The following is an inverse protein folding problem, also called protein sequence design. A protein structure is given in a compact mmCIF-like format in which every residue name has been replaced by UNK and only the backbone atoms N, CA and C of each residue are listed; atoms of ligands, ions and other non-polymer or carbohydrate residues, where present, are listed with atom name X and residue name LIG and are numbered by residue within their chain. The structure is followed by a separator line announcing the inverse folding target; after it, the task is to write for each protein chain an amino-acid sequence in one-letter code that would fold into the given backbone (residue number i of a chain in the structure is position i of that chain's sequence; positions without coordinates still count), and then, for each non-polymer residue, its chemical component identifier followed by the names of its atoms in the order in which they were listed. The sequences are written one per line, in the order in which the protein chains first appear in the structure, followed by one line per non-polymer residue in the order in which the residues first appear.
data_IF_641087615654
#
_entry.id   IF_641087615654
#
_cell.length_a   1.000
_cell.length_b   1.000
_cell.length_c   1.000
_cell.angle_alpha   90.00
_cell.angle_beta   90.00
_cell.angle_gamma   90.00
#
_symmetry.space_group_name_H-M   'P 1'
#
loop_
_entity.id
_entity.type
_entity.pdbx_description
1 polymer ?
#
# COMPACT_ATOMS: atom_id res chain seq x y z
N UNK A 1 -29.72 5.48 16.25
CA UNK A 1 -29.33 4.24 15.91
C UNK A 1 -28.42 4.72 14.77
N UNK A 2 -26.77 4.39 14.93
CA UNK A 2 -26.03 4.10 14.33
C UNK A 2 -26.12 3.69 12.98
N UNK A 3 -25.93 3.97 12.02
CA UNK A 3 -26.19 3.81 10.61
C UNK A 3 -24.69 2.44 10.60
N UNK A 4 -24.92 1.23 10.37
CA UNK A 4 -23.46 0.73 10.42
C UNK A 4 -22.92 1.09 8.60
N UNK A 5 -21.74 1.80 8.77
CA UNK A 5 -21.71 1.92 7.47
C UNK A 5 -20.79 1.09 6.81
N UNK A 6 -20.12 0.78 5.37
CA UNK A 6 -19.69 -0.05 4.60
C UNK A 6 -18.45 0.33 4.01
N UNK A 7 -17.62 -0.43 3.85
CA UNK A 7 -16.75 -0.37 3.54
C UNK A 7 -16.21 0.75 1.75
N UNK A 8 -17.11 0.56 1.26
CA UNK A 8 -17.25 0.76 -0.04
C UNK A 8 -17.45 2.53 0.04
N UNK A 9 -18.27 3.17 1.19
CA UNK A 9 -18.80 4.34 1.49
C UNK A 9 -17.29 5.35 2.08
N UNK A 10 -15.90 4.41 2.15
CA UNK A 10 -15.21 5.06 1.91
C UNK A 10 -13.81 4.42 1.85
N UNK A 11 -13.89 3.89 0.80
CA UNK A 11 -12.52 3.14 0.51
C UNK A 11 -12.22 4.09 -0.59
N UNK A 12 -11.21 4.41 -1.10
CA UNK A 12 -10.66 4.92 -2.35
C UNK A 12 -10.96 3.97 -3.15
N UNK A 13 -11.30 4.46 -4.97
CA UNK A 13 -11.75 3.61 -5.95
C UNK A 13 -10.16 3.19 -6.82
N UNK A 14 -10.24 2.09 -7.24
CA UNK A 14 -9.21 1.46 -7.70
C UNK A 14 -8.67 2.61 -9.41
N UNK A 15 -9.10 3.03 -9.72
CA UNK A 15 -9.09 4.08 -10.74
C UNK A 15 -7.94 5.46 -10.01
N UNK A 16 -8.02 5.66 -8.91
CA UNK A 16 -7.31 6.87 -8.15
C UNK A 16 -5.96 6.29 -7.88
N UNK A 17 -6.02 5.12 -7.46
CA UNK A 17 -4.34 4.07 -7.39
C UNK A 17 -3.36 3.87 -8.79
N UNK A 18 -2.59 4.59 -8.66
CA UNK A 18 -1.34 4.17 -9.99
C UNK A 18 -0.84 2.31 -9.99
N UNK A 19 -0.60 2.21 -11.19
CA UNK A 19 -0.50 0.82 -11.03
C UNK A 19 0.83 0.63 -11.84
N UNK A 20 1.21 -0.85 -11.10
CA UNK A 20 2.40 -1.51 -11.89
C UNK A 20 2.17 -2.83 -12.44
N UNK A 21 3.03 -3.15 -13.02
CA UNK A 21 3.30 -4.33 -13.85
C UNK A 21 4.25 -5.21 -12.40
N UNK A 22 3.30 -6.62 -12.42
CA UNK A 22 3.92 -7.77 -11.79
C UNK A 22 5.94 -8.01 -11.82
N UNK A 23 5.59 -7.92 -13.33
CA UNK A 23 7.29 -8.25 -13.49
C UNK A 23 8.04 -7.08 -13.90
N UNK A 24 7.93 -6.05 -13.15
CA UNK A 24 8.66 -4.53 -13.51
C UNK A 24 9.51 -5.14 -12.21
N UNK A 25 10.30 -3.88 -12.17
CA UNK A 25 11.39 -4.15 -11.31
C UNK A 25 11.26 -2.78 -9.93
N UNK A 26 11.53 -3.36 -8.91
CA UNK A 26 11.67 -2.96 -7.37
C UNK A 26 11.96 -1.21 -7.97
N UNK A 27 13.06 -1.05 -8.68
CA UNK A 27 13.44 0.09 -8.97
C UNK A 27 12.50 1.26 -9.55
N UNK A 28 12.32 0.54 -10.51
CA UNK A 28 10.67 1.23 -11.22
C UNK A 28 9.36 1.37 -10.38
N UNK A 29 9.08 0.39 -9.62
CA UNK A 29 8.30 1.01 -8.63
C UNK A 29 8.42 2.20 -7.30
N UNK A 30 9.79 2.11 -7.43
CA UNK A 30 10.38 3.28 -6.22
C UNK A 30 9.94 4.67 -7.22
N UNK A 31 10.96 4.68 -8.65
CA UNK A 31 10.22 5.29 -8.95
C UNK A 31 8.41 6.39 -9.68
N UNK A 32 7.61 4.70 -9.37
CA UNK A 32 6.35 5.14 -9.59
C UNK A 32 5.81 6.15 -8.57
N UNK A 33 5.92 5.46 -6.92
CA UNK A 33 6.26 6.23 -6.29
C UNK A 33 6.68 7.47 -5.93
N UNK A 34 7.47 7.71 -5.78
CA UNK A 34 8.36 9.04 -5.96
C UNK A 34 7.65 9.96 -7.10
N UNK A 35 7.29 9.77 -7.88
CA UNK A 35 6.41 10.59 -8.81
C UNK A 35 5.43 11.23 -8.62
N UNK A 36 4.37 10.17 -8.03
CA UNK A 36 3.61 10.07 -6.95
C UNK A 36 3.42 11.51 -5.73
N UNK A 37 4.47 11.80 -5.01
CA UNK A 37 4.98 12.46 -4.24
C UNK A 37 4.95 14.31 -4.77
N UNK A 38 5.37 14.46 -6.09
CA UNK A 38 5.63 15.70 -6.46
C UNK A 38 4.03 16.81 -7.28
N UNK A 39 3.20 16.01 -7.10
CA UNK A 39 1.84 16.51 -7.36
C UNK A 39 1.73 17.85 -6.55
N UNK A 40 1.55 17.95 -5.65
CA UNK A 40 0.74 18.54 -5.13
C UNK A 40 1.71 20.04 -4.13
N UNK A 41 2.90 19.98 -3.93
CA UNK A 41 3.87 20.80 -2.88
C UNK A 41 3.35 20.86 -1.52
N UNK A 42 2.48 19.86 -0.99
CA UNK A 42 2.01 19.69 0.42
C UNK A 42 2.17 18.06 1.03
N UNK A 43 2.44 18.14 2.07
CA UNK A 43 3.23 16.78 3.21
C UNK A 43 2.53 15.59 2.33
N UNK A 44 3.06 14.55 1.90
CA UNK A 44 2.27 13.10 1.89
C UNK A 44 1.47 12.65 1.16
N UNK A 45 0.45 13.39 0.67
CA UNK A 45 -1.00 13.17 0.28
C UNK A 45 -1.09 12.01 -0.42
N UNK A 46 0.08 11.79 -1.11
CA UNK A 46 -0.07 10.61 -2.65
C UNK A 46 0.03 9.17 -1.69
N UNK A 47 -1.06 7.92 -2.41
CA UNK A 47 -1.12 6.80 -2.19
C UNK A 47 0.02 6.02 -0.94
N UNK A 48 0.83 5.70 -0.06
CA UNK A 48 1.65 5.15 -0.43
C UNK A 48 1.75 3.59 -0.22
N UNK A 49 0.84 3.19 -1.26
CA UNK A 49 0.72 1.77 -1.99
C UNK A 49 0.38 2.38 -2.89
N UNK A 50 1.26 0.76 -4.30
CA UNK A 50 0.32 0.68 -5.90
C UNK A 50 -0.13 -0.22 -5.81
N UNK A 51 -0.96 -0.62 -6.91
CA UNK A 51 -1.77 -1.71 -7.03
C UNK A 51 -0.93 -2.24 -8.20
N UNK A 52 -1.18 -3.64 -8.14
CA UNK A 52 0.59 -4.31 -9.39
C UNK A 52 -0.69 -5.42 -9.61
N UNK A 53 -0.50 -5.21 -11.10
CA UNK A 53 -1.25 -6.21 -12.21
C UNK A 53 -0.43 -7.33 -12.95
N UNK A 54 -1.14 -8.07 -13.30
CA UNK A 54 -0.34 -9.13 -13.94
C UNK A 54 -0.77 -8.59 -15.59
N UNK A 55 -0.22 -9.55 -16.69
CA UNK A 55 -0.07 -9.41 -18.22
C UNK A 55 -1.59 -9.67 -18.42
N UNK A 56 -2.82 -9.72 -17.73
CA UNK A 56 -3.81 -10.21 -17.88
C UNK A 56 -4.78 -8.53 -17.50
N UNK A 57 -4.09 -7.77 -17.33
CA UNK A 57 -4.54 -6.73 -16.52
C UNK A 57 -5.38 -6.77 -15.44
N UNK A 58 -5.13 -7.71 -14.79
CA UNK A 58 -5.81 -8.58 -13.54
C UNK A 58 -4.86 -7.51 -12.51
N UNK A 59 -5.71 -7.23 -11.69
CA UNK A 59 -4.64 -6.76 -10.03
C UNK A 59 -4.73 -8.15 -9.51
N UNK A 60 -3.39 -8.26 -9.03
CA UNK A 60 -2.86 -9.92 -7.99
C UNK A 60 -2.32 -8.97 -6.89
N UNK A 61 -1.84 -7.91 -6.62
CA UNK A 61 -1.55 -7.49 -5.46
C UNK A 61 -0.96 -6.00 -5.15
N UNK A 62 -0.95 -5.83 -4.31
CA UNK A 62 -0.73 -4.00 -3.75
C UNK A 62 0.89 -4.25 -2.71
N UNK A 63 1.74 -3.48 -3.72
CA UNK A 63 3.25 -3.08 -2.94
C UNK A 63 2.57 -1.48 -2.20
N UNK A 64 3.42 -1.96 -1.27
CA UNK A 64 3.91 -0.48 -0.44
C UNK A 64 4.94 -0.49 0.04
N UNK A 65 5.43 0.86 0.55
CA UNK A 65 6.50 1.42 0.95
C UNK A 65 7.13 0.59 2.07
N UNK A 66 6.65 0.18 2.94
CA UNK A 66 7.19 -0.76 3.96
C UNK A 66 7.31 -2.21 2.90
N UNK A 67 7.15 -3.16 1.90
CA UNK A 67 7.26 -3.95 1.18
C UNK A 67 8.62 -3.73 0.57
N UNK A 68 8.53 -2.38 -0.12
CA UNK A 68 9.62 -1.89 -0.73
C UNK A 68 10.76 -1.95 0.09
N UNK A 69 10.57 -1.40 1.24
CA UNK A 69 11.58 -1.13 2.57
C UNK A 69 12.00 -2.97 3.11
N UNK A 70 11.66 -4.00 3.13
CA UNK A 70 11.67 -4.76 3.66
C UNK A 70 12.50 -5.62 2.64
N UNK A 71 12.25 -5.48 1.16
CA UNK A 71 12.69 -5.77 -0.07
C UNK A 71 14.02 -4.94 -0.34
N UNK A 72 14.23 -4.12 0.36
CA UNK A 72 15.55 -3.43 0.51
C UNK A 72 16.85 -3.85 1.43
N UNK A 73 16.31 -4.92 1.91
CA UNK A 73 17.56 -5.22 2.97
C UNK A 73 17.39 -4.59 4.42
N UNK A 74 17.01 -3.17 4.60
CA UNK A 74 16.80 -2.36 5.39
C UNK A 74 16.31 -2.70 6.80
N UNK A 75 15.52 -3.94 7.11
CA UNK A 75 15.40 -4.44 8.26
C UNK A 75 16.79 -5.82 8.78
N UNK A 76 17.85 -5.93 8.49
CA UNK A 76 19.06 -6.36 8.43
C UNK A 76 19.92 -5.22 8.49
N UNK A 77 20.02 -3.75 7.87
CA UNK A 77 20.69 -2.86 7.77
C UNK A 77 20.65 -1.99 9.31
N UNK A 78 19.55 -2.13 10.02
CA UNK A 78 19.20 -1.79 11.48
C UNK A 78 19.88 -2.23 12.32
N UNK A 79 20.59 -3.02 12.34
CA UNK A 79 21.28 -4.06 13.32
C UNK A 79 22.73 -3.44 13.01
N UNK A 80 23.18 -2.97 11.68
CA UNK A 80 24.60 -2.36 11.66
C UNK A 80 24.74 -0.92 11.94
N UNK A 81 25.15 -0.45 13.11
CA UNK A 81 25.26 0.38 13.57
C UNK A 81 26.59 1.80 12.66
N UNK A 82 27.04 0.89 12.16
CA UNK A 82 28.17 1.62 11.04
C UNK A 82 27.55 2.39 10.09
N UNK A 83 26.23 2.56 9.56
CA UNK A 83 25.80 3.16 8.79
C UNK A 83 25.20 4.81 8.84
N UNK A 84 26.29 5.55 8.52
CA UNK A 84 25.57 6.95 8.66
C UNK A 84 24.59 7.18 7.80
N UNK A 85 23.72 8.12 8.88
CA UNK A 85 22.52 8.69 8.34
C UNK A 85 22.37 9.22 6.38
N UNK A 86 23.19 9.52 5.88
CA UNK A 86 23.73 9.90 4.88
C UNK A 86 23.98 9.52 3.46
N UNK A 87 25.07 8.17 3.70
CA UNK A 87 25.11 7.48 2.57
C UNK A 87 24.13 6.54 2.57
N UNK A 88 23.49 6.01 3.27
CA UNK A 88 22.22 4.31 2.95
C UNK A 88 21.67 5.02 2.01
N UNK A 89 20.83 6.21 1.53
CA UNK A 89 20.26 5.88 0.48
C UNK A 89 20.84 5.23 -0.72
N UNK A 90 21.72 6.14 -1.40
CA UNK A 90 22.57 6.30 -2.24
C UNK A 90 23.00 4.73 -2.31
N UNK A 91 23.45 3.78 -1.34
CA UNK A 91 23.92 2.49 -1.49
C UNK A 91 23.01 2.02 -1.79
N UNK A 92 21.64 1.94 -1.12
CA UNK A 92 20.47 1.41 -1.24
C UNK A 92 20.05 1.39 -2.69
N UNK A 93 19.54 2.61 -3.51
CA UNK A 93 19.79 2.79 -4.77
C UNK A 93 20.71 1.96 -5.60
N UNK A 94 21.83 1.80 -5.51
CA UNK A 94 22.79 1.59 -6.08
C UNK A 94 22.75 -0.21 -6.10
N UNK A 95 22.47 -0.80 -5.01
CA UNK A 95 21.67 -2.18 -4.51
C UNK A 95 20.39 -2.61 -5.50
N UNK A 96 19.21 -2.15 -5.18
CA UNK A 96 17.85 -1.72 -6.19
C UNK A 96 18.24 -2.26 -8.01
N UNK A 97 19.13 -0.87 -8.22
CA UNK A 97 19.48 -0.94 -9.06
C UNK A 97 20.31 -2.15 -9.99
N UNK A 98 21.46 -2.34 -9.09
CA UNK A 98 22.02 -3.65 -9.59
C UNK A 98 20.91 -5.15 -9.23
N UNK A 99 20.69 -5.49 -8.34
CA UNK A 99 19.30 -7.06 -8.05
C UNK A 99 18.19 -6.29 -8.63
N UNK A 100 17.78 -7.94 -9.61
CA UNK A 100 16.77 -7.66 -10.22
C UNK A 100 15.81 -8.33 -9.73
N UNK A 101 15.39 -7.19 -8.49
CA UNK A 101 14.46 -7.80 -7.65
C UNK A 101 13.02 -7.87 -8.58
N UNK A 102 11.69 -8.37 -8.53
CA UNK A 102 10.76 -7.90 -9.39
C UNK A 102 9.72 -7.54 -8.56
N UNK A 103 8.59 -6.81 -8.39
CA UNK A 103 7.26 -6.37 -8.07
C UNK A 103 6.59 -7.89 -7.33
N UNK A 104 6.60 -8.79 -7.88
CA UNK A 104 6.07 -9.75 -7.91
C UNK A 104 6.15 -10.80 -6.26
N UNK A 105 7.68 -10.44 -6.32
CA UNK A 105 8.78 -11.06 -4.83
C UNK A 105 8.19 -10.66 -3.81
N UNK A 106 8.10 -9.32 -3.73
CA UNK A 106 8.17 -8.23 -2.89
C UNK A 106 6.38 -7.43 -2.51
N UNK A 107 5.29 -7.70 -3.29
CA UNK A 107 4.32 -7.30 -3.63
C UNK A 107 3.64 -8.14 -2.56
N UNK A 108 2.36 -7.55 -1.27
CA UNK A 108 1.46 -7.96 -1.03
C UNK A 108 -0.07 -8.61 -1.74
N UNK A 109 0.27 -10.27 -1.84
CA UNK A 109 -0.72 -10.69 -2.76
C UNK A 109 -2.43 -10.41 -2.56
N UNK A 110 -3.21 -9.98 -3.06
CA UNK A 110 -4.77 -9.48 -3.15
C UNK A 110 -5.60 -9.99 -1.79
N UNK A 111 -5.85 -11.37 -2.21
CA UNK A 111 -5.81 -12.21 -1.18
C UNK A 111 -5.70 -12.84 -0.01
N UNK A 112 -4.37 -12.17 0.73
CA UNK A 112 -3.74 -12.33 1.87
C UNK A 112 -4.55 -11.74 2.70
N UNK A 113 -5.08 -10.65 2.63
CA UNK A 113 -6.20 -9.90 3.75
C UNK A 113 -7.49 -8.97 2.92
N UNK A 114 -8.09 -9.15 2.48
CA UNK A 114 -8.92 -8.39 1.68
C UNK A 114 -10.20 -8.09 2.52
N UNK A 115 -11.36 -7.29 2.08
CA UNK A 115 -12.56 -7.15 2.33
C UNK A 115 -13.14 -7.24 1.68
N UNK A 116 -14.75 -7.19 1.32
CA UNK A 116 -16.04 -7.10 0.29
C UNK A 116 -16.11 -5.28 0.64
N UNK A 117 -17.01 -5.03 -0.59
CA UNK A 117 -17.11 -3.76 -0.10
C UNK A 117 -18.51 -3.59 0.56
N UNK A 118 -19.08 -4.58 1.01
CA UNK A 118 -20.16 -4.38 2.04
C UNK A 118 -20.41 -4.80 2.81
N UNK A 119 -18.75 -5.06 3.51
CA UNK A 119 -18.37 -5.37 4.69
C UNK A 119 -18.63 -3.86 5.41
N UNK A 120 -19.04 -4.31 7.24
CA UNK A 120 -18.76 -3.04 8.03
C UNK A 120 -17.32 -2.41 8.00
N UNK A 121 -17.42 -0.90 8.34
CA UNK A 121 -15.93 -0.69 8.83
C UNK A 121 -15.35 -1.47 9.74
N UNK A 122 -16.09 -1.83 10.51
CA UNK A 122 -15.75 -2.64 11.77
C UNK A 122 -15.00 -4.14 11.67
N UNK A 123 -15.46 -4.64 11.07
CA UNK A 123 -15.06 -5.75 10.07
C UNK A 123 -13.55 -5.13 9.34
N UNK A 124 -13.14 -4.28 8.41
CA UNK A 124 -12.13 -3.66 8.08
C UNK A 124 -11.10 -3.38 9.07
N UNK A 125 -11.65 -2.49 9.93
CA UNK A 125 -10.57 -2.49 11.22
C UNK A 125 -10.22 -4.20 11.86
N UNK A 126 -10.96 -4.99 12.45
CA UNK A 126 -10.31 -6.13 12.77
C UNK A 126 -9.71 -6.78 11.87
N UNK A 127 -9.61 -6.76 10.55
CA UNK A 127 -8.70 -7.46 9.57
C UNK A 127 -7.46 -6.27 9.43
N UNK A 128 -7.46 -5.38 9.37
CA UNK A 128 -6.66 -4.41 9.47
C UNK A 128 -5.24 -4.87 10.89
N UNK A 129 -6.09 -5.40 11.76
CA UNK A 129 -5.28 -5.29 13.19
C UNK A 129 -4.75 -6.77 13.53
N UNK A 130 -5.93 -7.57 12.52
CA UNK A 130 -5.24 -8.92 12.43
C UNK A 130 -3.92 -9.67 11.65
N UNK A 131 -4.08 -8.42 10.57
CA UNK A 131 -3.34 -9.40 9.76
C UNK A 131 -1.36 -7.86 9.71
N UNK A 132 -1.81 -7.16 10.73
CA UNK A 132 -0.84 -6.05 10.90
C UNK A 132 -0.62 -5.23 9.93
N UNK A 133 -1.65 -5.10 9.33
CA UNK A 133 -1.55 -4.10 7.78
C UNK A 133 -2.16 -2.68 7.81
N UNK A 134 -1.62 -1.86 7.43
CA UNK A 134 -2.25 -0.43 6.87
C UNK A 134 -3.43 -0.33 6.13
N UNK A 135 -3.36 -1.37 5.02
CA UNK A 135 -4.46 -0.91 3.94
C UNK A 135 -5.09 -2.26 3.34
N UNK A 136 -6.53 -2.31 3.47
CA UNK A 136 -6.99 -3.56 2.65
C UNK A 136 -7.27 -3.27 1.10
N UNK A 137 -7.06 -4.39 0.52
CA UNK A 137 -8.23 -4.64 -1.24
C UNK A 137 -9.60 -4.79 -0.54
N UNK A 138 -10.63 -3.63 -1.34
CA UNK A 138 -11.56 -3.97 -1.24
C UNK A 138 -12.07 -4.61 -2.55
N UNK A 139 -12.52 -5.83 -2.59
CA UNK A 139 -13.74 -6.83 -3.23
C UNK A 139 -15.06 -6.62 -3.15
N UNK A 140 -15.25 -6.81 -4.86
CA UNK A 140 -16.69 -6.90 -5.21
C UNK A 140 -16.89 -8.01 -6.37
N UNK A 141 -17.93 -9.10 -5.86
CA UNK A 141 -17.87 -10.13 -6.79
C UNK A 141 -16.25 -10.85 -6.98
N UNK A 142 -15.14 -10.92 -6.17
CA UNK A 142 -14.29 -11.21 -6.43
C UNK A 142 -13.07 -10.42 -7.44
N UNK A 143 -13.90 -8.94 -7.88
CA UNK A 143 -13.20 -8.00 -8.54
C UNK A 143 -12.51 -7.17 -7.46
N UNK A 144 -11.52 -6.34 -7.53
CA UNK A 144 -10.89 -5.34 -7.36
C UNK A 144 -11.92 -3.96 -7.74
N UNK A 145 -12.47 -3.25 -6.49
CA UNK A 145 -13.19 -2.18 -6.57
C UNK A 145 -12.34 -1.01 -6.08
N UNK A 146 -11.69 -0.84 -4.80
CA UNK A 146 -10.97 -0.26 -4.17
C UNK A 146 -9.84 -0.91 -2.90
N UNK A 147 -9.47 0.66 -2.36
CA UNK A 147 -8.69 0.31 -1.12
C UNK A 147 -8.89 1.03 -0.14
N UNK A 148 -9.35 0.17 1.05
CA UNK A 148 -9.21 1.12 2.78
C UNK A 148 -8.24 1.24 2.82
N UNK A 149 -7.90 2.26 3.61
CA UNK A 149 -6.58 2.76 5.00
C UNK A 149 -7.37 2.78 6.23
N UNK A 150 -6.23 2.12 7.09
CA UNK A 150 -6.38 2.72 8.38
C UNK A 150 -6.59 4.30 9.07
N UNK A 151 -6.06 4.97 7.65
CA UNK A 151 -6.55 6.63 7.86
C UNK A 151 -8.00 6.70 7.51
N UNK A 152 -8.65 5.94 6.82
CA UNK A 152 -9.46 6.42 6.07
C UNK A 152 -11.17 5.98 7.39
N UNK A 153 -10.30 4.58 7.83
CA UNK A 153 -11.26 4.37 9.44
C UNK A 153 -11.56 5.24 10.31
N UNK A 154 -9.83 5.85 10.48
CA UNK A 154 -9.86 7.28 11.61
C UNK A 154 -10.62 8.30 11.04
N UNK A 155 -10.80 8.82 10.05
CA UNK A 155 -11.06 9.92 9.34
C UNK A 155 -12.93 9.70 9.67
N UNK A 156 -13.33 8.40 9.63
CA UNK A 156 -15.02 8.06 9.69
C UNK A 156 -15.31 8.78 11.61
N UNK A 157 -14.01 8.01 12.24
CA UNK A 157 -14.28 8.34 14.13
C UNK A 157 -14.19 9.49 14.49
N UNK A 158 -13.97 10.34 13.70
CA UNK A 158 -13.76 12.15 13.92
C UNK A 158 -14.91 12.43 13.66
N UNK A 159 -15.78 12.41 13.20
CA UNK A 159 -17.41 12.41 12.69
C UNK A 159 -18.10 12.20 13.94
N UNK A 160 -17.71 11.58 15.21
CA UNK A 160 -18.33 11.09 16.44
C UNK A 160 -17.50 11.77 17.61
N UNK A 161 -16.63 12.76 17.33
CA UNK A 161 -15.53 13.42 18.38
C UNK A 161 -16.20 14.97 17.96
N UNK A 162 -17.23 15.82 16.95
CA UNK A 162 -17.29 16.89 16.99
C UNK A 162 -18.74 17.31 17.25
N UNK A 163 -19.22 17.10 18.52
CA UNK A 163 -19.62 18.16 19.18
C UNK A 163 -19.85 19.55 19.18
#
# INVERSE_FOLDING_TARGET
MVRNKAVEEIMIPVEDYQKIAEDATVYDAIKVIQNSFHRDGMAWHGHRSVLVINNCSQFVGVLTIRGLLKAAGLQELLDDIGIKSESWGWYYMQRLKENSIRVRDVMRPINSASVNAGDSIYEAAKVLLKYNVNSLPVLRNNQLVGVVRVLDIFAVIKNYFVV
#
